data_IF_673388213052
#
_entry.id   IF_673388213052
#
_cell.length_a   1.000
_cell.length_b   1.000
_cell.length_c   1.000
_cell.angle_alpha   90.00
_cell.angle_beta   90.00
_cell.angle_gamma   90.00
#
_symmetry.space_group_name_H-M   'P 1'
#
loop_
_entity.id
_entity.type
_entity.pdbx_description
1 polymer ?
#
# COMPACT_ATOMS: atom_id res chain seq x y z
N UNK A 1 -10.56 20.14 -12.13
CA UNK A 1 -10.73 18.97 -11.48
C UNK A 1 -11.21 18.14 -12.61
N UNK A 2 -11.73 16.89 -13.01
CA UNK A 2 -11.45 16.08 -14.11
C UNK A 2 -12.91 15.45 -14.04
N UNK A 3 -13.84 16.37 -13.14
CA UNK A 3 -15.79 15.95 -12.76
C UNK A 3 -16.39 17.73 -12.73
N UNK A 4 -17.97 16.93 -13.62
CA UNK A 4 -18.71 17.84 -13.49
C UNK A 4 -19.32 18.41 -11.88
N UNK A 5 -19.98 19.70 -11.80
CA UNK A 5 -20.05 19.98 -10.12
C UNK A 5 -21.33 18.47 -9.44
N UNK A 6 -21.99 18.12 -10.55
CA UNK A 6 -23.37 16.96 -9.98
C UNK A 6 -22.77 16.06 -9.85
N UNK A 7 -21.83 15.69 -11.06
CA UNK A 7 -20.85 14.16 -10.51
C UNK A 7 -19.78 14.69 -9.26
N UNK A 8 -19.31 15.83 -8.97
CA UNK A 8 -18.55 15.88 -7.49
C UNK A 8 -19.74 16.20 -6.27
N UNK A 9 -20.72 16.83 -6.42
CA UNK A 9 -21.46 16.36 -5.40
C UNK A 9 -21.88 15.19 -5.13
N UNK A 10 -22.75 14.22 -5.90
CA UNK A 10 -22.67 12.78 -6.02
C UNK A 10 -21.82 12.43 -5.30
N UNK A 11 -20.35 12.27 -5.80
CA UNK A 11 -19.05 11.53 -5.23
C UNK A 11 -18.64 12.22 -3.48
N UNK A 12 -18.97 13.77 -3.39
CA UNK A 12 -19.20 14.16 -1.48
C UNK A 12 -19.93 13.38 -0.85
N UNK A 13 -21.61 12.81 -1.35
CA UNK A 13 -22.62 12.26 -0.74
C UNK A 13 -22.33 10.33 -0.78
N UNK A 14 -21.77 9.92 -1.42
CA UNK A 14 -20.80 8.64 -1.21
C UNK A 14 -20.07 8.57 -0.34
N UNK A 15 -19.02 9.41 -0.13
CA UNK A 15 -18.00 9.64 1.00
C UNK A 15 -18.39 9.84 2.26
N UNK A 16 -19.57 10.83 2.19
CA UNK A 16 -19.88 10.95 3.79
C UNK A 16 -20.23 8.73 4.48
N UNK A 17 -20.59 8.07 3.70
CA UNK A 17 -20.75 6.62 4.32
C UNK A 17 -19.93 5.63 3.07
N UNK A 18 -18.12 6.15 3.14
CA UNK A 18 -17.92 5.37 1.83
C UNK A 18 -18.15 4.13 1.91
N UNK A 19 -18.81 3.38 0.51
CA UNK A 19 -18.68 1.46 0.16
C UNK A 19 -17.61 0.89 0.72
N UNK A 20 -16.16 1.55 0.52
CA UNK A 20 -15.20 0.66 1.02
C UNK A 20 -14.45 0.47 2.18
N UNK A 21 -15.26 1.60 3.32
CA UNK A 21 -14.63 1.43 4.84
C UNK A 21 -14.34 -0.09 4.99
N UNK A 22 -15.33 -0.81 5.05
CA UNK A 22 -15.29 -2.48 5.34
C UNK A 22 -14.26 -3.23 5.04
N UNK A 23 -13.74 -2.61 3.72
CA UNK A 23 -12.44 -3.08 2.90
C UNK A 23 -11.59 -2.81 3.57
N UNK A 24 -11.36 -1.72 3.86
CA UNK A 24 -10.04 -0.56 5.00
C UNK A 24 -10.07 -1.40 5.91
N UNK A 25 -11.13 -1.56 6.74
CA UNK A 25 -10.84 -2.01 8.29
C UNK A 25 -10.64 -3.83 8.49
N UNK A 26 -10.90 -4.74 7.54
CA UNK A 26 -10.60 -5.71 6.75
C UNK A 26 -8.53 -5.85 6.71
N UNK A 27 -8.55 -4.81 5.62
CA UNK A 27 -7.03 -4.49 5.37
C UNK A 27 -6.42 -4.00 6.96
N UNK A 28 -6.73 -3.20 7.52
CA UNK A 28 -5.97 -3.21 9.04
C UNK A 28 -5.87 -4.33 9.58
N UNK A 29 -7.00 -5.08 10.09
CA UNK A 29 -7.56 -6.04 10.89
C UNK A 29 -5.98 -7.49 9.95
N UNK A 30 -6.27 -7.13 8.88
CA UNK A 30 -4.87 -8.38 8.12
C UNK A 30 -3.40 -8.32 8.45
N UNK A 31 -3.12 -6.59 8.44
CA UNK A 31 -2.32 -5.83 8.74
C UNK A 31 -1.36 -6.53 9.62
N UNK A 32 -2.20 -6.55 11.27
CA UNK A 32 -2.03 -6.65 12.19
C UNK A 32 -1.73 -7.92 12.98
N UNK A 33 -2.42 -8.74 12.33
CA UNK A 33 -2.75 -10.26 12.16
C UNK A 33 -0.98 -10.79 12.24
N UNK A 34 -0.45 -11.35 13.23
CA UNK A 34 0.60 -12.16 13.33
C UNK A 34 0.68 -13.37 11.83
N UNK A 35 1.42 -13.84 11.04
CA UNK A 35 1.85 -14.87 10.51
C UNK A 35 2.18 -16.15 11.46
N UNK A 36 2.01 -17.26 11.09
CA UNK A 36 2.62 -18.56 11.71
C UNK A 36 3.68 -17.79 12.00
N UNK A 37 4.82 -17.17 11.88
CA UNK A 37 5.62 -17.80 12.43
C UNK A 37 6.02 -16.31 13.66
N UNK A 38 4.80 -15.29 14.08
CA UNK A 38 5.00 -14.87 15.15
C UNK A 38 4.88 -13.38 14.69
N UNK A 39 5.44 -12.95 13.41
CA UNK A 39 5.93 -11.97 12.76
C UNK A 39 4.68 -11.27 12.17
N UNK A 40 4.73 -9.98 12.22
CA UNK A 40 3.31 -9.29 11.07
C UNK A 40 4.04 -8.05 10.06
N UNK A 41 3.40 -8.06 9.10
CA UNK A 41 3.36 -7.17 8.28
C UNK A 41 4.51 -6.15 8.45
N UNK A 42 4.33 -5.35 9.36
CA UNK A 42 5.44 -4.10 9.74
C UNK A 42 6.69 -4.86 10.35
N UNK A 43 7.10 -6.02 10.77
CA UNK A 43 8.15 -6.10 10.48
C UNK A 43 9.22 -6.47 9.25
N UNK A 44 8.52 -5.92 7.94
CA UNK A 44 9.10 -6.12 6.47
C UNK A 44 9.51 -4.58 6.31
N UNK A 45 9.02 -3.55 7.30
CA UNK A 45 9.05 -2.54 6.93
C UNK A 45 9.84 -1.27 7.43
N UNK A 46 10.35 -0.66 7.31
CA UNK A 46 10.81 0.12 8.18
C UNK A 46 10.03 2.50 8.12
N UNK A 47 10.40 2.54 9.58
CA UNK A 47 8.98 3.58 9.99
C UNK A 47 7.81 3.30 10.11
N UNK A 48 7.08 4.23 10.57
CA UNK A 48 5.50 3.96 11.40
C UNK A 48 4.95 3.20 10.19
N UNK A 49 3.69 2.84 10.28
CA UNK A 49 2.86 2.07 9.67
C UNK A 49 2.20 3.21 8.28
N UNK A 50 1.71 4.49 9.27
CA UNK A 50 1.57 5.44 8.41
C UNK A 50 2.66 6.42 7.74
N UNK A 51 4.22 5.95 7.49
CA UNK A 51 5.12 6.66 6.24
C UNK A 51 5.23 5.23 5.13
N UNK A 52 4.45 4.32 5.56
CA UNK A 52 5.02 2.94 4.55
C UNK A 52 4.40 3.77 3.37
N UNK A 53 2.95 3.95 2.95
CA UNK A 53 2.38 4.10 1.41
C UNK A 53 3.38 4.95 0.96
N UNK A 54 4.17 6.34 1.59
CA UNK A 54 4.86 7.29 0.63
C UNK A 54 6.41 7.09 0.56
N UNK A 55 7.37 5.61 1.15
CA UNK A 55 8.07 5.08 0.56
C UNK A 55 7.63 4.37 -0.82
N UNK A 56 7.16 4.13 -1.01
CA UNK A 56 6.72 3.54 -2.27
C UNK A 56 5.28 4.34 -3.77
N UNK A 57 5.82 3.99 -5.06
CA UNK A 57 6.96 3.13 -5.33
C UNK A 57 8.01 3.96 -5.21
N UNK A 58 9.21 2.65 -5.24
CA UNK A 58 10.68 3.43 -4.87
C UNK A 58 11.43 2.11 -5.82
N UNK A 59 12.90 3.06 -6.20
CA UNK A 59 13.75 2.05 -7.06
C UNK A 59 14.70 1.44 -6.32
N UNK A 60 14.78 0.13 -6.79
CA UNK A 60 14.94 -1.26 -6.16
C UNK A 60 16.60 -1.41 -6.61
N UNK A 61 18.04 -0.92 -6.04
CA UNK A 61 19.11 -0.74 -7.36
C UNK A 61 19.18 -2.59 -7.31
N UNK A 62 19.39 -3.40 -6.69
CA UNK A 62 19.48 -5.01 -6.25
C UNK A 62 18.94 -5.15 -7.03
N UNK A 63 17.82 -4.64 -7.75
CA UNK A 63 16.58 -5.32 -8.72
C UNK A 63 17.08 -4.61 -10.08
N UNK A 64 17.66 -3.91 -10.19
CA UNK A 64 17.22 -2.68 -11.33
C UNK A 64 16.19 -2.30 -11.66
N UNK A 65 15.17 -2.41 -10.24
CA UNK A 65 14.02 -1.97 -11.10
C UNK A 65 12.50 -1.34 -10.16
N UNK A 66 11.91 -0.28 -10.59
CA UNK A 66 10.86 0.09 -9.25
C UNK A 66 9.95 -1.25 -9.08
N UNK A 67 10.04 -1.21 -7.69
CA UNK A 67 9.47 -1.85 -6.65
C UNK A 67 7.67 -0.81 -6.06
N UNK A 68 6.83 -1.55 -6.34
CA UNK A 68 5.35 -0.85 -5.67
C UNK A 68 5.36 -1.56 -4.26
N UNK A 69 4.28 -1.18 -3.32
CA UNK A 69 3.86 -1.64 -2.46
C UNK A 69 3.18 -2.89 -2.27
N UNK A 70 2.58 -3.24 -3.03
CA UNK A 70 1.39 -4.51 -3.36
C UNK A 70 2.42 -5.29 -3.54
N UNK A 71 3.67 -5.39 -4.89
CA UNK A 71 5.09 -6.22 -4.51
C UNK A 71 5.94 -6.39 -3.12
N UNK A 72 6.32 -5.73 -2.70
CA UNK A 72 6.78 -5.76 -1.21
C UNK A 72 5.80 -6.17 -0.10
N UNK A 73 4.45 -5.94 -0.15
CA UNK A 73 3.59 -6.62 0.59
C UNK A 73 3.84 -8.23 0.49
N UNK A 74 3.41 -8.78 -0.84
CA UNK A 74 3.71 -9.71 -1.36
C UNK A 74 5.27 -10.63 -1.07
N UNK A 75 6.29 -9.90 -1.15
CA UNK A 75 7.69 -10.58 -0.91
C UNK A 75 7.44 -10.55 0.26
N UNK A 76 7.20 -10.07 1.33
CA UNK A 76 7.14 -10.09 2.71
C UNK A 76 6.24 -10.96 3.32
N UNK A 77 5.35 -11.07 2.84
CA UNK A 77 4.45 -12.41 3.17
C UNK A 77 5.28 -13.83 2.95
N UNK A 78 5.63 -14.07 1.49
CA UNK A 78 6.41 -15.72 1.19
C UNK A 78 7.65 -15.46 2.24
N UNK A 79 8.29 -14.18 2.27
CA UNK A 79 10.08 -14.36 2.92
C UNK A 79 8.91 -14.76 4.66
N UNK A 80 8.38 -14.69 4.70
CA UNK A 80 7.64 -15.14 6.56
C UNK A 80 6.78 -16.75 6.17
N UNK A 81 6.81 -17.54 5.12
CA UNK A 81 6.55 -18.80 5.43
C UNK A 81 4.79 -18.62 4.84
N UNK A 82 4.57 -17.48 4.51
CA UNK A 82 3.24 -17.71 4.28
C UNK A 82 2.74 -17.61 2.71
N UNK A 83 1.73 -18.43 2.04
CA UNK A 83 1.24 -18.47 0.88
C UNK A 83 0.67 -17.49 0.59
N UNK A 84 1.26 -17.03 -0.87
CA UNK A 84 1.13 -16.06 -1.75
C UNK A 84 -0.32 -15.37 -1.87
N UNK A 85 -0.61 -14.37 -1.24
CA UNK A 85 -2.74 -13.76 -1.81
C UNK A 85 -2.05 -13.32 -2.94
N UNK A 86 -3.70 -13.50 -3.86
CA UNK A 86 -4.34 -12.91 -5.41
C UNK A 86 -3.49 -11.70 -5.20
N UNK A 87 -3.08 -11.01 -6.53
CA UNK A 87 -3.46 -9.57 -6.92
C UNK A 87 -4.35 -9.01 -7.60
N UNK A 88 -4.15 -7.40 -7.10
CA UNK A 88 -5.23 -7.02 -7.41
C UNK A 88 -6.24 -6.48 -7.24
N UNK A 89 -6.71 -7.26 -5.96
CA UNK A 89 -8.30 -7.96 -5.44
C UNK A 89 -8.10 -8.50 -4.25
N UNK A 90 -9.18 -8.18 -3.18
CA UNK A 90 -9.22 -9.09 -1.83
C UNK A 90 -8.17 -8.53 -1.25
N UNK A 91 -7.37 -9.59 -0.35
CA UNK A 91 -6.76 -9.19 0.82
C UNK A 91 -5.28 -8.12 0.40
N UNK A 92 -5.06 -8.04 -0.48
CA UNK A 92 -4.05 -7.27 -0.97
C UNK A 92 -4.47 -6.29 -1.27
N UNK A 93 -5.63 -6.13 -1.70
CA UNK A 93 -5.89 -4.49 -2.17
C UNK A 93 -6.44 -3.97 -0.53
N UNK A 94 -7.08 -4.58 0.39
CA UNK A 94 -7.62 -4.13 1.37
C UNK A 94 -6.59 -3.75 2.00
N UNK A 95 -5.10 -4.46 2.01
CA UNK A 95 -4.24 -3.99 3.35
C UNK A 95 -3.57 -3.01 2.40
N UNK A 96 -3.82 -2.77 0.53
CA UNK A 96 -3.08 -1.52 0.47
C UNK A 96 -3.78 -0.12 1.19
N UNK A 97 -5.30 -0.70 0.61
CA UNK A 97 -6.31 0.52 0.87
C UNK A 97 -6.24 1.18 2.26
N UNK A 98 -5.91 0.46 3.67
CA UNK A 98 -5.56 0.38 4.70
C UNK A 98 -4.36 1.21 4.54
N UNK A 99 -2.97 0.88 4.10
CA UNK A 99 -1.76 1.51 4.35
C UNK A 99 -1.95 3.00 3.45
N UNK A 100 -2.69 3.38 2.66
CA UNK A 100 -3.12 4.44 1.71
C UNK A 100 -4.09 4.97 2.84
N UNK A 101 -4.86 4.82 3.56
CA UNK A 101 -5.67 5.56 4.36
C UNK A 101 -5.17 6.33 5.65
N UNK A 102 -4.01 5.25 6.05
CA UNK A 102 -3.14 6.05 7.33
C UNK A 102 -2.52 6.75 6.71
N UNK A 103 -1.75 6.60 5.30
CA UNK A 103 -1.05 7.96 5.15
C UNK A 103 -1.81 9.31 4.60
N UNK A 104 -2.92 9.60 4.36
CA UNK A 104 -3.89 10.60 3.80
C UNK A 104 -2.62 12.09 4.31
N UNK A 105 -3.01 12.80 3.84
CA UNK A 105 -2.14 14.22 3.80
C UNK A 105 -0.86 14.07 3.57
N UNK A 106 -0.15 12.69 3.22
CA UNK A 106 0.95 12.74 3.51
C UNK A 106 1.26 12.73 1.58
N UNK A 107 2.87 13.48 1.27
CA UNK A 107 3.40 13.37 -0.15
C UNK A 107 3.71 11.92 -0.64
N UNK A 108 3.46 11.08 -1.42
CA UNK A 108 4.37 10.62 -1.89
C UNK A 108 5.74 11.15 -2.99
N UNK A 109 6.77 10.75 -2.77
CA UNK A 109 7.89 11.53 -3.44
C UNK A 109 8.72 10.09 -3.81
N UNK A 110 8.64 9.70 -5.02
CA UNK A 110 9.12 8.64 -5.75
C UNK A 110 10.93 9.47 -6.28
N UNK A 111 11.97 8.59 -5.41
CA UNK A 111 13.36 9.65 -5.83
C UNK A 111 13.31 8.59 -6.78
N UNK A 112 14.30 8.73 -7.96
CA UNK A 112 15.22 8.68 -9.05
C UNK A 112 16.76 8.65 -8.40
N UNK A 113 17.32 7.31 -8.16
CA UNK A 113 18.79 7.72 -7.56
C UNK A 113 19.49 8.70 -8.83
N UNK A 114 20.72 9.24 -8.25
CA UNK A 114 21.82 9.76 -9.17
C UNK A 114 22.19 9.08 -9.56
N UNK A 115 23.03 8.81 -11.17
CA UNK A 115 24.23 7.98 -11.19
C UNK A 115 24.15 6.58 -11.34
N UNK A 116 22.65 6.05 -11.50
CA UNK A 116 21.97 4.63 -11.52
C UNK A 116 21.72 5.02 -12.90
N UNK A 117 22.73 4.10 -13.89
CA UNK A 117 22.18 4.58 -15.66
C UNK A 117 20.77 3.65 -15.55
N UNK A 118 20.56 2.38 -13.94
CA UNK A 118 19.18 1.48 -14.71
C UNK A 118 18.29 2.50 -14.23
N UNK A 119 18.17 3.18 -13.65
CA UNK A 119 16.92 4.10 -13.12
C UNK A 119 16.96 5.48 -13.94
N UNK A 120 17.59 5.96 -15.00
CA UNK A 120 17.31 6.43 -15.96
C UNK A 120 17.25 5.75 -17.88
#
# INVERSE_FOLDING_TARGET
YAMSEDKMSQFEALMEMPPFEDHVEKGGKLWKTAFKNGKTYSSCFSGDDETIRTQYPRWDAAKGKVVSLEKALLDCRVKNGEKKIGSGKGKLAWISAYLTTIAEGQTINVIVPEGDEKAL
#
